data_IF_618101307411
#
_entry.id   IF_618101307411
#
_cell.length_a   1.000
_cell.length_b   1.000
_cell.length_c   1.000
_cell.angle_alpha   90.00
_cell.angle_beta   90.00
_cell.angle_gamma   90.00
#
_symmetry.space_group_name_H-M   'P 1'
#
loop_
_entity.id
_entity.type
_entity.pdbx_description
1 polymer ?
#
# COMPACT_ATOMS: atom_id res chain seq x y z
N UNK A 1 -11.54 19.29 9.99
CA UNK A 1 -11.47 18.29 9.87
C UNK A 1 -10.00 17.79 10.64
N UNK A 2 -10.75 16.63 11.55
CA UNK A 2 -9.32 16.11 12.28
C UNK A 2 -8.56 15.19 11.41
N UNK A 3 -7.32 15.03 11.90
CA UNK A 3 -6.28 14.28 10.65
C UNK A 3 -5.82 12.95 12.14
N UNK A 4 -5.69 12.22 11.99
CA UNK A 4 -5.17 11.17 13.08
C UNK A 4 -3.87 10.45 12.06
N UNK A 5 -2.88 10.40 12.74
CA UNK A 5 -1.56 9.42 11.97
C UNK A 5 -2.34 7.89 12.43
N UNK A 6 -1.93 7.45 11.21
CA UNK A 6 -2.49 5.85 11.26
C UNK A 6 -1.08 4.72 11.66
N UNK A 7 -0.02 5.17 10.90
CA UNK A 7 1.43 4.41 10.57
C UNK A 7 1.98 5.38 10.00
N UNK A 8 3.40 5.19 10.13
CA UNK A 8 4.86 5.97 9.61
C UNK A 8 5.88 5.15 9.13
N UNK A 9 6.93 6.25 8.79
CA UNK A 9 8.19 5.71 8.42
C UNK A 9 8.01 3.73 7.35
N UNK A 10 7.55 4.66 6.24
CA UNK A 10 7.26 4.38 4.63
C UNK A 10 8.26 4.87 3.94
N UNK A 11 9.07 3.78 3.31
CA UNK A 11 9.84 4.72 2.42
C UNK A 11 9.61 4.75 0.32
N UNK A 12 9.18 6.44 0.62
CA UNK A 12 8.96 6.82 -0.56
C UNK A 12 7.15 6.08 -0.97
N UNK A 13 5.77 6.69 -0.56
CA UNK A 13 4.80 5.82 -0.33
C UNK A 13 3.70 5.83 -1.72
N UNK A 14 3.17 5.25 -2.02
CA UNK A 14 2.60 6.02 -3.51
C UNK A 14 1.47 4.76 -3.38
N UNK A 15 0.02 5.21 -4.45
CA UNK A 15 -1.02 4.80 -5.08
C UNK A 15 -1.92 3.73 -3.89
N UNK A 16 -2.45 4.76 -2.91
CA UNK A 16 -3.15 3.62 -1.69
C UNK A 16 -4.17 3.17 -2.92
N UNK A 17 -4.82 1.70 -1.86
CA UNK A 17 -5.74 1.20 -2.46
C UNK A 17 -6.13 1.18 -1.12
N UNK A 18 -7.36 1.52 -1.19
CA UNK A 18 -8.44 1.43 -0.03
C UNK A 18 -9.37 -0.07 -0.32
N UNK A 19 -9.67 -0.97 1.28
CA UNK A 19 -9.98 -2.02 1.19
C UNK A 19 -11.34 -1.91 2.03
N UNK A 20 -12.27 -2.73 1.69
CA UNK A 20 -13.37 -3.28 2.08
C UNK A 20 -13.37 -3.10 3.85
N UNK A 21 -12.12 -4.00 4.23
CA UNK A 21 -11.80 -3.93 5.95
C UNK A 21 -11.51 -2.09 6.42
N UNK A 22 -11.26 -1.47 6.05
CA UNK A 22 -10.46 -0.50 5.90
C UNK A 22 -9.09 -0.12 6.36
N UNK A 23 -8.55 -1.01 5.85
CA UNK A 23 -7.60 -1.46 5.64
C UNK A 23 -7.00 -0.35 4.40
N UNK A 24 -5.67 -0.02 4.08
CA UNK A 24 -4.90 0.57 3.11
C UNK A 24 -3.63 -0.56 2.47
N UNK A 25 -3.82 -0.73 1.21
CA UNK A 25 -2.35 -1.18 0.39
C UNK A 25 -2.12 -0.05 -0.09
N UNK A 26 -0.48 -0.33 -0.11
CA UNK A 26 -0.10 1.30 -0.55
C UNK A 26 0.99 0.84 -1.47
N UNK A 27 2.12 1.42 -2.07
CA UNK A 27 3.60 0.97 -2.62
C UNK A 27 4.41 1.42 -1.88
N UNK A 28 5.95 1.03 -2.08
CA UNK A 28 6.65 1.50 -1.42
C UNK A 28 7.76 1.74 -2.60
N UNK A 29 7.83 2.69 -3.06
CA UNK A 29 9.04 2.91 -4.19
C UNK A 29 10.05 2.80 -3.37
N UNK A 30 10.74 3.26 -2.93
CA UNK A 30 12.18 2.95 -2.80
C UNK A 30 12.47 1.35 -1.34
N UNK A 31 10.85 0.96 -0.66
CA UNK A 31 11.84 -0.58 -0.20
C UNK A 31 11.27 -1.46 -1.11
N UNK A 32 10.90 -1.05 -2.31
CA UNK A 32 9.98 -2.31 -3.65
C UNK A 32 9.10 -3.03 -2.93
N UNK A 33 8.38 -2.58 -2.21
CA UNK A 33 7.09 -3.65 -1.72
C UNK A 33 5.54 -3.18 -1.94
N UNK A 34 4.94 -4.06 -2.00
CA UNK A 34 3.12 -3.85 -1.23
C UNK A 34 3.32 -3.74 0.08
N UNK A 35 2.71 -2.45 0.83
CA UNK A 35 2.41 -2.71 2.46
C UNK A 35 1.02 -2.56 2.78
N UNK A 36 0.82 -3.52 3.57
CA UNK A 36 -0.68 -3.28 3.74
C UNK A 36 -1.11 -2.75 5.36
N UNK A 37 -1.32 -1.87 5.41
CA UNK A 37 -1.87 -1.29 6.67
C UNK A 37 -3.24 -1.42 7.36
N UNK A 38 -3.62 -1.73 8.44
CA UNK A 38 -4.83 -1.88 9.19
C UNK A 38 -5.43 -0.65 10.11
N UNK A 39 -6.58 -0.21 10.29
CA UNK A 39 -6.85 0.48 11.19
C UNK A 39 -6.22 0.87 12.61
N UNK A 40 -5.42 0.22 12.78
CA UNK A 40 -4.92 0.14 14.45
C UNK A 40 -3.85 0.35 14.20
N UNK A 41 -3.24 0.75 12.86
CA UNK A 41 -1.41 1.18 12.31
C UNK A 41 -1.04 -0.01 11.95
N UNK A 42 -1.38 -1.56 12.12
CA UNK A 42 -0.52 -2.69 12.05
C UNK A 42 -0.12 -2.61 10.29
N UNK A 43 1.13 -2.58 9.95
CA UNK A 43 1.93 -2.73 9.08
C UNK A 43 2.18 -4.49 8.83
N UNK A 44 2.33 -4.64 7.35
CA UNK A 44 2.57 -6.37 6.89
C UNK A 44 2.84 -5.82 5.27
N UNK A 45 3.97 -6.82 5.07
CA UNK A 45 4.29 -6.69 3.43
C UNK A 45 3.63 -7.74 2.89
N UNK A 46 2.64 -7.36 1.59
CA UNK A 46 1.48 -8.05 1.22
C UNK A 46 2.93 -8.76 -0.37
N UNK A 47 3.51 -7.87 -0.46
CA UNK A 47 4.40 -8.81 -1.50
C UNK A 47 6.52 -7.78 -1.78
N UNK A 48 7.46 -8.53 -1.73
CA UNK A 48 7.96 -7.93 -2.63
C UNK A 48 7.85 -7.77 -3.95
N UNK A 49 8.23 -6.71 -4.34
CA UNK A 49 7.97 -6.54 -6.08
C UNK A 49 9.45 -6.44 -6.68
N UNK A 50 10.30 -6.46 -5.94
CA UNK A 50 11.90 -6.30 -6.62
C UNK A 50 12.25 -5.39 -7.66
N UNK A 51 11.56 -3.84 -7.75
CA UNK A 51 11.31 -2.90 -8.26
C UNK A 51 10.77 -2.19 -7.67
N UNK A 52 10.78 -0.52 -8.30
CA UNK A 52 10.37 0.57 -7.87
C UNK A 52 8.78 0.59 -8.35
N UNK A 53 7.71 0.40 -7.66
CA UNK A 53 6.28 0.19 -7.23
C UNK A 53 5.74 1.78 -7.45
N UNK A 54 5.31 2.07 -8.60
CA UNK A 54 5.15 3.60 -8.68
C UNK A 54 2.97 3.39 -8.27
N UNK A 55 2.47 3.00 -9.33
CA UNK A 55 0.85 2.38 -9.44
C UNK A 55 0.29 1.74 -8.81
N UNK A 56 -0.66 1.69 -8.39
CA UNK A 56 -1.18 0.11 -7.99
C UNK A 56 -2.54 0.29 -7.86
N UNK A 57 -3.28 -1.18 -8.34
CA UNK A 57 -4.78 -1.06 -8.92
C UNK A 57 -5.27 -2.44 -8.75
N UNK A 58 -7.05 -2.56 -7.81
CA UNK A 58 -7.38 -4.23 -7.90
C UNK A 58 -7.94 -3.97 -9.56
N UNK A 59 -7.28 -5.26 -10.26
CA UNK A 59 -8.26 -5.36 -11.55
C UNK A 59 -9.60 -6.08 -11.26
N UNK A 60 -10.37 -6.39 -12.67
CA UNK A 60 -11.56 -7.17 -12.54
C UNK A 60 -11.63 -8.51 -11.95
N UNK A 61 -10.26 -8.94 -12.13
CA UNK A 61 -9.80 -9.67 -11.60
C UNK A 61 -9.84 -10.31 -9.92
N UNK A 62 -9.77 -9.58 -9.39
CA UNK A 62 -9.67 -9.31 -7.72
C UNK A 62 -7.79 -9.35 -7.27
N UNK A 63 -6.83 -9.19 -9.13
CA UNK A 63 -5.46 -9.12 -8.62
C UNK A 63 -5.11 -7.71 -8.85
N UNK A 64 -3.92 -7.42 -7.66
CA UNK A 64 -3.46 -6.34 -7.95
C UNK A 64 -2.39 -5.98 -8.93
N UNK A 65 -2.84 -5.04 -9.49
CA UNK A 65 -1.86 -4.60 -10.93
C UNK A 65 -0.91 -3.74 -10.38
N UNK A 66 0.23 -3.71 -10.84
CA UNK A 66 1.47 -2.77 -10.05
C UNK A 66 1.87 -2.31 -11.68
N UNK A 67 2.63 -0.84 -11.72
CA UNK A 67 2.93 -0.43 -12.92
C UNK A 67 3.97 1.03 -12.07
N UNK A 68 5.07 0.97 -13.21
CA UNK A 68 6.04 1.57 -13.43
C UNK A 68 6.42 2.89 -14.50
#
# INVERSE_FOLDING_TARGET
MDMQLVAEGFQFPEGPIAMNDGSVILTEIKAQRLTRVTPDGTKTTVVETGGGPNGAAIGPDGAIYITN
#
